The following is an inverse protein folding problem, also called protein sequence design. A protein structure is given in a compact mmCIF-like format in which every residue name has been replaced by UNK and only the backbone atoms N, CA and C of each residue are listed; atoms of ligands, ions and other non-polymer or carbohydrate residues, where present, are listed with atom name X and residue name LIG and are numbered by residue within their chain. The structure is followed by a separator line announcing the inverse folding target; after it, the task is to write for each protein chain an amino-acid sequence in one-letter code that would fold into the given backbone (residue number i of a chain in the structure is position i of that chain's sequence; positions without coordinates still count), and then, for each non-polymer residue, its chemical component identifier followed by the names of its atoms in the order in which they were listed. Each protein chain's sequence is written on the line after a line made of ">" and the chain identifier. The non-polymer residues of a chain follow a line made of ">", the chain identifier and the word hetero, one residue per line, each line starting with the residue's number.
data_IF_266662526256
#
_entry.id   IF_266662526256
#
_cell.length_a   1.000
_cell.length_b   1.000
_cell.length_c   1.000
_cell.angle_alpha   90.00
_cell.angle_beta   90.00
_cell.angle_gamma   90.00
#
_symmetry.space_group_name_H-M   'P 1'
#
loop_
_entity.id
_entity.type
_entity.pdbx_description
1 polymer ?
#
# COMPACT_ATOMS: atom_id res chain seq x y z
N UNK A 1 11.45 -8.85 -2.25
CA UNK A 1 12.11 -7.37 -2.62
C UNK A 1 10.76 -6.59 -1.97
N UNK A 2 11.55 -5.46 -2.28
CA UNK A 2 10.56 -4.19 -1.83
C UNK A 2 9.64 -3.56 -3.11
N UNK A 3 8.50 -3.28 -3.47
CA UNK A 3 8.15 -3.16 -4.69
C UNK A 3 7.81 -1.36 -4.73
N UNK A 4 7.18 -0.72 -3.85
CA UNK A 4 7.07 0.61 -3.59
C UNK A 4 6.86 1.02 -1.92
N UNK A 5 6.88 2.37 -1.70
CA UNK A 5 6.27 2.82 -0.35
C UNK A 5 5.82 3.79 -0.60
N UNK A 6 4.05 3.89 0.25
CA UNK A 6 3.08 4.94 0.06
C UNK A 6 2.50 5.55 1.39
N UNK A 7 3.20 6.22 1.69
CA UNK A 7 2.59 6.96 2.73
C UNK A 7 1.48 7.77 2.75
N UNK A 8 0.10 7.46 3.38
CA UNK A 8 -0.89 8.35 3.33
C UNK A 8 -1.99 8.33 4.61
N UNK A 9 -2.59 9.01 4.57
CA UNK A 9 -3.40 9.52 5.95
C UNK A 9 -4.71 8.38 5.77
N UNK A 10 -5.24 8.71 7.44
CA UNK A 10 -6.91 7.56 7.19
C UNK A 10 -7.84 8.63 6.57
N UNK A 11 -7.54 9.29 5.86
CA UNK A 11 -8.43 9.85 4.94
C UNK A 11 -8.05 9.94 3.46
N UNK A 12 -6.68 8.38 3.23
CA UNK A 12 -6.46 8.46 1.99
C UNK A 12 -5.64 9.13 1.15
N UNK A 13 -5.44 10.68 1.74
CA UNK A 13 -4.06 11.57 1.51
C UNK A 13 -2.73 11.11 1.25
N UNK A 14 -2.44 10.66 0.19
CA UNK A 14 -0.97 10.13 -0.06
C UNK A 14 -0.09 11.57 -0.22
N UNK A 15 1.10 11.07 0.79
CA UNK A 15 2.19 11.66 0.79
C UNK A 15 3.22 11.88 0.03
N UNK A 16 3.61 10.75 -0.32
CA UNK A 16 4.81 10.18 -1.23
C UNK A 16 4.54 8.87 -1.79
N UNK A 17 5.20 8.98 -2.95
CA UNK A 17 4.74 7.91 -4.03
C UNK A 17 6.34 7.95 -4.18
N UNK A 18 6.81 6.32 -3.86
CA UNK A 18 8.35 5.62 -4.10
C UNK A 18 7.88 4.94 -4.81
N UNK A 19 8.35 3.72 -6.36
CA UNK A 19 7.96 3.57 -7.09
C UNK A 19 9.72 2.57 -7.01
N UNK A 20 9.93 1.50 -6.65
CA UNK A 20 11.20 0.61 -6.85
C UNK A 20 11.06 -0.76 -7.87
N UNK A 21 9.73 -1.09 -8.60
CA UNK A 21 9.54 -1.41 -9.99
C UNK A 21 9.24 -0.80 -10.91
N UNK A 22 9.74 -0.69 -11.99
CA UNK A 22 9.19 -0.22 -13.05
C UNK A 22 7.69 -0.70 -13.96
N UNK A 23 6.59 0.37 -13.31
CA UNK A 23 5.28 0.21 -13.89
C UNK A 23 4.52 1.41 -14.68
N UNK A 24 3.60 0.83 -15.38
CA UNK A 24 2.92 1.84 -16.23
C UNK A 24 2.54 2.54 -15.57
N UNK A 25 2.36 4.29 -15.59
CA UNK A 25 1.31 4.98 -14.64
C UNK A 25 0.33 5.15 -14.28
N UNK A 26 -0.68 4.20 -15.32
CA UNK A 26 -1.96 3.95 -15.30
C UNK A 26 -2.14 2.54 -14.50
N UNK A 27 -1.42 1.70 -13.94
CA UNK A 27 -1.55 0.33 -12.89
C UNK A 27 -0.90 1.40 -11.65
N UNK A 28 0.10 2.40 -11.85
CA UNK A 28 0.53 2.45 -10.75
C UNK A 28 -0.60 3.18 -9.63
N UNK A 29 -1.35 4.07 -10.67
CA UNK A 29 -2.22 5.08 -10.09
C UNK A 29 -3.39 4.04 -9.78
N UNK A 30 -3.95 2.87 -11.09
CA UNK A 30 -4.97 1.95 -10.06
C UNK A 30 -4.51 1.06 -8.84
N UNK A 31 -2.95 0.55 -8.86
CA UNK A 31 -2.57 -0.40 -7.02
C UNK A 31 -2.60 1.08 -6.35
N UNK A 32 -2.47 2.43 -6.28
CA UNK A 32 -2.18 3.14 -5.55
C UNK A 32 -3.87 3.43 -4.97
N UNK A 33 -4.72 3.98 -5.72
CA UNK A 33 -6.09 3.45 -5.26
C UNK A 33 -6.75 2.77 -4.87
N UNK A 34 -6.67 1.49 -5.25
CA UNK A 34 -7.13 0.02 -4.19
C UNK A 34 -6.64 -0.16 -3.59
N UNK A 35 -5.04 0.08 -2.79
CA UNK A 35 -4.54 0.01 -1.73
C UNK A 35 -5.10 1.18 -0.67
N UNK A 36 -5.04 2.47 -0.83
CA UNK A 36 -5.70 3.74 -0.17
C UNK A 36 -7.57 3.30 0.24
N UNK A 37 -7.90 2.32 -0.02
CA UNK A 37 -9.15 1.93 0.04
C UNK A 37 -9.04 0.86 0.67
N UNK A 38 -8.32 -0.32 0.61
CA UNK A 38 -8.17 -1.56 1.30
C UNK A 38 -7.96 -1.27 2.92
N UNK A 39 -6.72 -0.75 3.07
CA UNK A 39 -6.23 -0.27 4.23
C UNK A 39 -6.93 0.24 5.57
N UNK A 40 -7.37 1.34 4.98
CA UNK A 40 -8.60 2.12 5.88
C UNK A 40 -9.45 1.37 6.05
N UNK A 41 -10.07 0.55 5.01
CA UNK A 41 -11.22 -0.28 5.89
C UNK A 41 -11.02 -1.51 6.47
N UNK A 42 -9.85 -1.79 6.58
CA UNK A 42 -9.46 -2.72 7.66
C UNK A 42 -9.16 -2.13 9.21
N UNK A 43 -10.39 -2.80 10.34
CA UNK A 43 -10.07 -2.67 11.34
C UNK A 43 -8.67 -2.73 11.89
N UNK A 44 -8.67 -2.42 13.46
CA UNK A 44 -7.69 -2.08 14.04
C UNK A 44 -7.34 -3.04 14.81
N UNK A 45 -7.58 -4.24 14.60
CA UNK A 45 -7.29 -5.39 15.37
C UNK A 45 -7.09 -6.49 14.44
N UNK A 46 -6.70 -6.03 13.21
CA UNK A 46 -6.34 -6.85 12.14
C UNK A 46 -4.64 -6.74 12.12
N UNK A 47 -4.10 -7.83 11.27
CA UNK A 47 -2.18 -7.74 11.26
C UNK A 47 -2.25 -7.09 10.34
N UNK A 48 -1.05 -6.23 10.46
CA UNK A 48 0.12 -5.16 9.98
C UNK A 48 0.45 -5.99 8.76
N UNK A 49 0.01 -6.87 8.15
CA UNK A 49 0.57 -7.44 7.04
C UNK A 49 -1.16 -7.87 6.22
N UNK A 50 -1.45 -8.25 4.88
CA UNK A 50 -2.30 -7.95 3.86
C UNK A 50 -1.92 -8.70 3.02
N UNK A 51 -2.25 -10.35 3.11
CA UNK A 51 -2.50 -10.75 1.31
C UNK A 51 -2.99 -10.18 0.67
N UNK A 52 -2.84 -9.55 -0.63
CA UNK A 52 -3.13 -8.91 -1.69
C UNK A 52 -2.79 -9.38 -2.90
N UNK A 53 -3.52 -10.25 -3.77
CA UNK A 53 -3.45 -10.75 -5.17
C UNK A 53 -1.91 -11.61 -4.99
N UNK A 54 -1.10 -11.64 -5.44
CA UNK A 54 0.34 -12.08 -5.51
C UNK A 54 1.69 -11.62 -4.19
N UNK A 55 1.35 -10.82 -3.66
CA UNK A 55 2.10 -9.65 -2.58
C UNK A 55 1.44 -9.75 -1.41
N UNK A 56 2.54 -9.52 -0.45
CA UNK A 56 2.21 -9.03 0.84
C UNK A 56 1.95 -7.42 1.32
N UNK A 57 1.61 -6.80 1.71
CA UNK A 57 1.04 -5.58 1.70
C UNK A 57 1.60 -5.76 3.53
N UNK A 58 2.43 -4.91 3.73
CA UNK A 58 3.28 -4.05 5.31
C UNK A 58 2.69 -3.11 5.63
N UNK A 59 1.23 -2.81 6.46
CA UNK A 59 0.90 -1.68 6.95
C UNK A 59 1.51 -1.09 8.22
N UNK A 60 2.06 -0.04 8.82
CA UNK A 60 1.75 0.50 10.03
C UNK A 60 0.88 1.48 10.18
N UNK A 61 0.16 1.78 11.29
CA UNK A 61 -0.85 2.26 12.17
C UNK A 61 -0.72 3.75 11.92
N UNK A 62 0.29 4.36 11.69
CA UNK A 62 0.42 5.55 11.50
C UNK A 62 0.45 6.13 10.21
N UNK A 63 -0.06 5.01 9.21
CA UNK A 63 -0.26 5.81 7.90
C UNK A 63 0.64 5.47 7.08
N UNK A 64 1.66 4.61 7.15
CA UNK A 64 3.05 3.92 6.18
C UNK A 64 2.17 2.51 5.77
N UNK A 65 2.49 2.38 4.50
CA UNK A 65 2.37 1.16 3.87
C UNK A 65 3.46 1.03 2.65
N UNK A 66 4.05 0.14 3.35
CA UNK A 66 5.13 -0.64 2.86
C UNK A 66 5.38 -1.89 1.68
N UNK A 67 4.94 -2.09 0.86
CA UNK A 67 4.56 -3.30 -0.08
C UNK A 67 6.02 -4.44 -0.06
N UNK A 68 6.02 -5.61 0.06
CA UNK A 68 6.82 -6.69 0.02
C UNK A 68 6.71 -7.72 -1.23
N UNK A 69 7.25 -8.15 -2.01
CA UNK A 69 7.43 -9.35 -2.74
C UNK A 69 7.90 -10.22 -2.05
N UNK A 70 7.00 -11.73 -1.82
CA UNK A 70 7.41 -13.07 -1.07
C UNK A 70 8.06 -13.90 -2.68
#
# INVERSE_FOLDING_TARGET
>A
MIHFILPFSRQGKLQLQKWYTTLPDKEREKTTREIVQIVPSRGQRTSSVVDWEKLKLVYKTNGQILWKCL
#
